data_IF_704202652782
#
_entry.id   IF_704202652782
#
_cell.length_a   1.000
_cell.length_b   1.000
_cell.length_c   1.000
_cell.angle_alpha   90.00
_cell.angle_beta   90.00
_cell.angle_gamma   90.00
#
_symmetry.space_group_name_H-M   'P 1'
#
loop_
_entity.id
_entity.type
_entity.pdbx_description
1 polymer ?
#
# COMPACT_ATOMS: atom_id res chain seq x y z
N UNK A 1 32.73 41.34 13.89
CA UNK A 1 32.17 41.56 12.85
C UNK A 1 32.41 39.97 12.33
N UNK A 2 32.09 38.68 12.71
CA UNK A 2 32.10 37.38 12.23
C UNK A 2 31.24 37.01 10.64
N UNK A 3 31.77 37.19 9.68
CA UNK A 3 30.52 36.67 8.35
C UNK A 3 30.80 34.95 8.54
N UNK A 4 31.36 34.40 9.11
CA UNK A 4 31.41 33.05 9.73
C UNK A 4 30.32 32.27 9.61
N UNK A 5 29.35 32.60 10.81
CA UNK A 5 27.74 32.73 11.29
C UNK A 5 26.63 32.19 9.93
N UNK A 6 27.18 33.69 9.18
CA UNK A 6 26.13 33.67 8.20
C UNK A 6 26.72 32.07 6.80
N UNK A 7 27.68 31.61 7.23
CA UNK A 7 27.97 30.67 6.23
C UNK A 7 27.53 29.38 6.63
N UNK A 8 27.24 29.05 7.64
CA UNK A 8 27.05 27.51 8.22
C UNK A 8 25.00 28.08 8.41
N UNK A 9 24.68 29.23 8.14
CA UNK A 9 22.80 29.31 7.94
C UNK A 9 22.67 28.89 6.49
N UNK A 10 23.56 28.86 5.83
CA UNK A 10 23.23 29.22 4.35
C UNK A 10 23.06 27.26 4.27
N UNK A 11 24.34 26.36 4.91
CA UNK A 11 23.95 24.85 4.87
C UNK A 11 23.00 24.24 4.76
N UNK A 12 22.58 24.92 5.86
CA UNK A 12 21.07 24.54 6.21
C UNK A 12 19.53 24.30 5.00
N UNK A 13 19.94 25.28 4.19
CA UNK A 13 18.92 25.20 3.20
C UNK A 13 19.46 24.27 2.07
N UNK A 14 20.23 23.90 1.62
CA UNK A 14 20.56 22.52 1.01
C UNK A 14 20.21 21.21 1.62
N UNK A 15 18.34 21.80 2.10
CA UNK A 15 18.28 20.30 2.14
C UNK A 15 18.03 19.57 0.48
N UNK A 16 18.76 18.55 0.39
CA UNK A 16 18.84 17.95 -0.67
C UNK A 16 17.61 17.26 -0.86
N UNK A 17 16.88 18.25 -1.57
CA UNK A 17 15.56 17.64 -1.59
C UNK A 17 15.37 16.64 -2.86
N UNK A 18 14.61 15.63 -2.29
CA UNK A 18 14.74 14.51 -2.82
C UNK A 18 13.25 14.57 -3.85
N UNK A 19 13.70 15.41 -4.64
CA UNK A 19 12.24 15.57 -5.87
C UNK A 19 11.74 14.52 -6.33
N UNK A 20 10.51 14.10 -6.15
CA UNK A 20 9.34 13.72 -7.05
C UNK A 20 8.93 11.91 -6.84
N UNK A 21 10.26 11.34 -6.33
CA UNK A 21 9.60 9.72 -6.19
C UNK A 21 8.78 9.47 -5.24
N UNK A 22 7.35 8.99 -5.54
CA UNK A 22 5.91 8.96 -4.71
C UNK A 22 4.99 8.14 -5.12
N UNK A 23 4.77 7.72 -3.85
CA UNK A 23 3.74 6.88 -3.61
C UNK A 23 2.92 7.63 -2.58
N UNK A 24 1.50 7.97 -3.28
CA UNK A 24 0.84 8.74 -2.27
C UNK A 24 -1.07 8.01 -2.32
N UNK A 25 -1.18 7.92 -0.63
CA UNK A 25 -2.28 7.12 -0.86
C UNK A 25 -3.32 8.02 0.00
N UNK A 26 -4.51 7.60 -0.36
CA UNK A 26 -5.75 8.52 -0.18
C UNK A 26 -7.40 7.68 -0.01
N UNK A 27 -7.60 8.12 1.38
CA UNK A 27 -7.64 8.88 2.47
C UNK A 27 -6.71 8.29 3.75
N UNK A 28 -6.11 9.07 4.47
CA UNK A 28 -5.15 8.55 5.47
C UNK A 28 -5.93 8.57 6.32
N UNK A 29 -6.95 7.88 6.63
CA UNK A 29 -7.88 7.83 7.70
C UNK A 29 -9.13 7.50 7.27
N UNK A 30 -10.10 6.76 7.76
CA UNK A 30 -11.22 6.17 6.49
C UNK A 30 -11.80 5.67 8.45
N UNK A 31 -13.23 6.34 8.58
CA UNK A 31 -13.77 5.61 9.45
C UNK A 31 -15.22 4.90 8.93
N UNK A 32 -15.28 4.11 8.55
CA UNK A 32 -16.39 3.77 7.80
C UNK A 32 -17.51 2.76 9.08
N UNK A 33 -18.68 2.46 8.91
CA UNK A 33 -19.25 1.85 9.61
C UNK A 33 -19.74 0.40 8.94
N UNK A 34 -20.23 -0.60 10.09
CA UNK A 34 -20.14 -2.08 9.57
C UNK A 34 -21.30 -2.38 8.42
N UNK A 35 -20.76 -2.97 7.18
CA UNK A 35 -22.04 -2.99 6.32
C UNK A 35 -21.96 -1.34 5.21
N UNK A 36 -20.93 -1.09 5.54
CA UNK A 36 -20.99 0.62 4.25
C UNK A 36 -19.94 -0.14 3.56
N UNK A 37 -19.27 1.03 2.35
CA UNK A 37 -18.51 0.33 1.75
C UNK A 37 -17.21 1.43 1.88
N UNK A 38 -16.24 1.09 1.73
CA UNK A 38 -15.25 2.03 2.16
C UNK A 38 -13.80 1.61 1.21
N UNK A 39 -13.20 3.33 0.56
CA UNK A 39 -12.43 3.36 -0.72
C UNK A 39 -11.72 3.88 -0.56
N UNK A 40 -10.31 3.21 -1.17
CA UNK A 40 -9.22 3.43 -0.66
C UNK A 40 -8.85 3.75 -2.30
N UNK A 41 -7.24 4.44 -2.73
CA UNK A 41 -6.80 5.16 -3.87
C UNK A 41 -5.67 5.49 -3.29
N UNK A 42 -4.60 4.94 -4.50
CA UNK A 42 -3.21 4.78 -4.44
C UNK A 42 -2.85 5.52 -6.15
N UNK A 43 -1.72 6.01 -6.15
CA UNK A 43 -0.96 6.69 -6.48
C UNK A 43 0.38 6.56 -7.05
N UNK A 44 1.19 6.97 -8.13
CA UNK A 44 2.27 6.91 -7.92
C UNK A 44 3.11 7.53 -9.05
N UNK A 45 3.84 8.46 -9.05
CA UNK A 45 5.01 9.47 -10.21
C UNK A 45 6.23 8.51 -10.50
N UNK A 46 6.38 7.24 -10.22
CA UNK A 46 7.79 6.27 -10.30
C UNK A 46 7.99 6.11 -11.84
N UNK A 47 6.53 5.49 -12.69
CA UNK A 47 6.65 5.01 -13.84
C UNK A 47 7.09 3.74 -13.57
N UNK A 48 6.36 2.93 -12.28
CA UNK A 48 6.26 1.71 -12.15
C UNK A 48 4.99 1.24 -12.60
N UNK A 49 5.53 -0.67 -13.24
CA UNK A 49 4.55 -1.49 -14.11
C UNK A 49 3.44 -1.90 -13.01
N UNK A 50 4.32 -2.06 -11.79
CA UNK A 50 3.60 -3.18 -10.37
C UNK A 50 2.83 -2.16 -9.53
N UNK A 51 1.70 -2.67 -9.01
CA UNK A 51 0.79 -1.54 -7.96
C UNK A 51 0.64 -3.12 -6.86
N UNK A 52 0.71 -2.90 -5.68
CA UNK A 52 0.36 -3.61 -4.85
C UNK A 52 -0.60 -3.28 -3.63
N UNK A 53 -0.91 -3.92 -2.91
CA UNK A 53 -2.35 -3.68 -1.96
C UNK A 53 -1.85 -4.78 -0.75
N UNK A 54 -1.49 -4.82 0.68
CA UNK A 54 -1.28 -5.27 1.68
C UNK A 54 -2.27 -4.53 2.56
N UNK A 55 -2.84 -5.88 3.36
CA UNK A 55 -3.30 -5.65 4.35
C UNK A 55 -2.64 -5.44 5.49
N UNK A 56 -2.69 -5.38 6.81
CA UNK A 56 -1.92 -5.21 8.31
C UNK A 56 -2.49 -5.62 9.12
N UNK A 57 -3.17 -6.38 9.94
CA UNK A 57 -4.09 -6.49 11.23
C UNK A 57 -3.08 -6.14 12.36
N UNK A 58 -3.59 -5.53 13.15
CA UNK A 58 -2.76 -5.03 14.48
C UNK A 58 -2.02 -6.38 14.85
N UNK A 59 -0.56 -5.80 15.18
CA UNK A 59 0.58 -6.87 15.53
C UNK A 59 0.97 -7.83 14.37
N UNK A 60 0.20 -8.09 13.14
CA UNK A 60 0.65 -8.65 12.79
C UNK A 60 1.65 -7.97 11.24
N UNK A 61 2.19 -8.90 10.67
CA UNK A 61 2.78 -8.31 9.44
C UNK A 61 2.36 -8.10 8.37
N UNK A 62 2.38 -7.26 7.45
CA UNK A 62 1.63 -6.94 6.16
C UNK A 62 1.52 -7.79 5.31
N UNK A 63 0.41 -8.59 4.92
CA UNK A 63 -0.14 -9.62 4.12
C UNK A 63 -0.73 -9.23 2.56
N UNK A 64 -0.13 -9.59 1.41
CA UNK A 64 -0.58 -9.30 0.55
C UNK A 64 -1.80 -9.34 -0.37
N UNK A 65 -2.60 -8.74 -0.75
CA UNK A 65 -4.44 -9.04 -0.70
C UNK A 65 -4.34 -9.36 -2.55
N UNK A 66 -3.49 -8.64 -3.18
CA UNK A 66 -3.45 -8.30 -4.64
C UNK A 66 -2.61 -7.51 -5.41
N UNK A 67 -2.40 -7.57 -6.50
CA UNK A 67 -1.29 -6.84 -7.09
C UNK A 67 -2.03 -6.94 -8.49
N UNK A 68 -1.40 -5.48 -9.08
CA UNK A 68 -1.35 -5.25 -10.55
C UNK A 68 -0.13 -5.42 -11.20
N UNK A 69 0.04 -6.11 -12.41
CA UNK A 69 1.22 -6.27 -13.32
C UNK A 69 0.76 -5.43 -14.66
N UNK A 70 1.15 -4.27 -15.20
CA UNK A 70 0.23 -3.60 -16.28
C UNK A 70 -0.77 -3.64 -16.34
N UNK A 71 -2.23 -4.23 -17.37
CA UNK A 71 -3.40 -4.33 -16.60
C UNK A 71 -4.47 -5.58 -16.16
N UNK A 72 -3.18 -6.95 -15.69
CA UNK A 72 -3.47 -7.33 -15.14
C UNK A 72 -3.77 -7.57 -13.70
N UNK A 73 -4.43 -8.37 -13.29
CA UNK A 73 -4.90 -8.54 -11.47
C UNK A 73 -4.37 -9.78 -10.96
N UNK A 74 -3.90 -9.81 -10.26
CA UNK A 74 -3.42 -11.13 -9.42
C UNK A 74 -4.05 -10.79 -8.26
N UNK A 75 -4.75 -11.99 -7.87
CA UNK A 75 -5.25 -11.96 -5.98
C UNK A 75 -4.32 -13.25 -5.38
N UNK A 76 -4.28 -13.08 -4.48
CA UNK A 76 -4.21 -13.93 -3.32
C UNK A 76 -5.17 -14.94 -2.80
N UNK A 77 -4.90 -16.31 -3.01
CA UNK A 77 -6.15 -17.17 -2.81
C UNK A 77 -7.00 -17.45 -1.21
N UNK A 78 -6.06 -16.27 -0.12
CA UNK A 78 -7.10 -16.01 1.30
C UNK A 78 -7.23 -14.76 1.07
N UNK A 79 -7.87 -14.11 -0.11
CA UNK A 79 -8.39 -12.68 -0.34
C UNK A 79 -9.09 -12.61 -0.04
N UNK A 80 -10.48 -12.09 0.80
CA UNK A 80 -11.46 -11.93 0.48
C UNK A 80 -12.29 -11.29 -0.66
N UNK A 81 -13.31 -11.92 -1.11
CA UNK A 81 -14.29 -11.50 -2.21
C UNK A 81 -14.92 -9.95 -1.99
N UNK A 82 -14.85 -9.92 -0.43
CA UNK A 82 -15.23 -8.36 -0.59
C UNK A 82 -14.49 -7.17 -0.86
N UNK A 83 -13.37 -7.68 -1.06
CA UNK A 83 -12.28 -6.48 -1.93
C UNK A 83 -12.39 -6.93 -3.76
N UNK A 84 -12.94 -5.52 -4.10
CA UNK A 84 -12.57 -4.78 -5.03
C UNK A 84 -11.47 -4.09 -5.49
N UNK A 85 -10.66 -4.45 -6.09
CA UNK A 85 -9.70 -3.32 -6.90
C UNK A 85 -9.85 -3.17 -8.05
N UNK A 86 -9.00 -1.50 -8.34
CA UNK A 86 -9.34 -1.04 -10.08
C UNK A 86 -7.77 -0.41 -10.43
N UNK A 87 -7.62 -0.56 -11.62
CA UNK A 87 -6.70 -0.20 -12.10
C UNK A 87 -6.72 0.85 -13.44
N UNK A 88 -6.90 2.22 -13.54
CA UNK A 88 -7.03 3.36 -14.13
C UNK A 88 -6.51 3.52 -15.20
N UNK A 89 -5.10 3.14 -14.33
CA UNK A 89 -3.51 3.06 -15.94
C UNK A 89 -2.45 2.88 -14.62
N UNK A 90 -1.24 2.82 -15.32
CA UNK A 90 -0.11 2.62 -14.28
C UNK A 90 0.10 3.46 -12.72
N UNK A 91 -0.01 4.74 -13.06
CA UNK A 91 0.41 5.38 -12.19
C UNK A 91 -1.26 5.35 -10.69
N UNK A 92 -2.15 4.86 -11.68
CA UNK A 92 -3.25 4.87 -10.13
C UNK A 92 -4.04 3.52 -10.32
N UNK A 93 -4.28 3.13 -8.78
CA UNK A 93 -4.86 1.81 -8.62
C UNK A 93 -6.16 2.27 -7.23
N UNK A 94 -7.22 1.66 -7.59
CA UNK A 94 -8.04 1.81 -5.73
C UNK A 94 -8.38 0.28 -5.35
N UNK A 95 -8.86 0.61 -4.12
CA UNK A 95 -8.98 -1.00 -3.41
C UNK A 95 -10.52 -0.37 -2.82
N UNK A 96 -11.51 -0.98 -3.18
CA UNK A 96 -13.30 -0.64 -2.48
C UNK A 96 -12.87 -1.71 -1.57
N UNK A 97 -13.82 -1.90 -0.75
CA UNK A 97 -14.07 -2.75 0.75
C UNK A 97 -15.73 -2.92 0.14
N UNK A 98 -15.99 -3.53 0.20
CA UNK A 98 -17.82 -3.46 -0.89
C UNK A 98 -18.78 -3.56 0.91
N UNK A 99 -18.38 -4.35 1.43
CA UNK A 99 -19.57 -4.50 2.77
C UNK A 99 -17.97 -4.40 4.20
N UNK A 100 -17.93 -3.26 4.85
CA UNK A 100 -16.53 -3.05 6.03
C UNK A 100 -17.70 -3.93 7.07
N UNK A 101 -16.61 -5.00 7.46
CA UNK A 101 -16.50 -5.86 9.16
C UNK A 101 -15.20 -5.64 9.67
N UNK A 102 -15.95 -6.23 11.13
CA UNK A 102 -14.78 -6.31 11.93
C UNK A 102 -13.81 -7.01 11.33
N UNK A 103 -13.34 -7.92 10.80
CA UNK A 103 -12.01 -8.34 9.73
C UNK A 103 -11.72 -7.41 9.33
N UNK A 104 -12.07 -5.80 8.78
CA UNK A 104 -11.73 -5.74 7.50
C UNK A 104 -10.42 -3.95 8.46
N UNK A 105 -11.07 -3.98 9.49
CA UNK A 105 -10.25 -2.96 10.40
C UNK A 105 -8.57 -3.31 10.38
N UNK A 106 -8.20 -3.11 9.49
CA UNK A 106 -6.72 -2.80 9.74
C UNK A 106 -5.91 -1.75 8.98
N UNK A 107 -4.89 -1.45 8.46
CA UNK A 107 -3.47 -0.76 8.36
C UNK A 107 -3.94 -1.00 7.02
N UNK A 108 -3.87 -0.43 5.62
CA UNK A 108 -3.68 -0.36 4.28
C UNK A 108 -2.68 -0.34 3.76
N UNK A 109 -1.90 -0.80 3.30
CA UNK A 109 -0.79 -0.10 2.63
C UNK A 109 -0.61 -0.34 1.28
N UNK A 110 -0.26 0.59 0.19
CA UNK A 110 -0.04 0.27 -0.96
C UNK A 110 1.52 0.38 -1.70
N UNK A 111 2.08 -0.29 -2.08
CA UNK A 111 3.14 -0.38 -3.16
C UNK A 111 3.35 -0.47 -4.55
N UNK A 112 4.39 0.12 -5.04
CA UNK A 112 4.69 -0.01 -6.43
C UNK A 112 6.48 -0.39 -6.57
N UNK A 113 6.78 -1.26 -7.77
CA UNK A 113 7.83 -1.76 -7.97
C UNK A 113 7.89 -1.49 -9.61
N UNK A 114 8.70 -1.03 -9.96
CA UNK A 114 9.65 -1.16 -11.83
C UNK A 114 9.52 -2.89 -11.32
N UNK A 115 9.20 -3.50 -12.18
CA UNK A 115 9.59 -5.17 -11.98
C UNK A 115 9.97 -5.20 -13.59
N UNK A 116 11.53 -4.85 -13.96
CA UNK A 116 12.00 -5.34 -14.96
C UNK A 116 13.62 -5.90 -14.26
N UNK A 117 13.86 -7.16 -14.65
CA UNK A 117 14.78 -7.95 -13.82
C UNK A 117 14.31 -9.26 -12.43
N UNK A 118 13.95 -10.24 -13.02
CA UNK A 118 14.35 -11.26 -12.99
C UNK A 118 15.66 -11.57 -10.97
N UNK A 119 14.82 -11.08 -10.26
CA UNK A 119 15.44 -11.25 -8.89
C UNK A 119 16.07 -12.93 -8.26
N UNK A 120 17.27 -12.72 -8.11
CA UNK A 120 17.53 -14.24 -7.35
C UNK A 120 17.13 -14.23 -6.14
N UNK A 121 15.80 -15.20 -5.78
CA UNK A 121 15.26 -15.38 -4.87
C UNK A 121 16.33 -16.81 -3.82
N UNK A 122 16.70 -15.94 -2.76
CA UNK A 122 17.21 -16.98 -1.76
C UNK A 122 15.75 -18.24 -0.98
N UNK A 123 16.05 -19.57 -1.78
CA UNK A 123 14.60 -20.44 -1.20
C UNK A 123 15.34 -20.21 0.20
N UNK A 124 14.23 -21.43 1.06
CA UNK A 124 14.20 -21.77 2.54
C UNK A 124 15.27 -22.63 2.59
N UNK A 125 16.13 -23.49 1.07
CA UNK A 125 17.29 -24.13 1.18
C UNK A 125 18.81 -23.66 0.94
N UNK A 126 18.92 -22.29 0.88
CA UNK A 126 19.94 -21.84 1.22
C UNK A 126 20.54 -21.89 -0.83
N UNK A 127 19.90 -22.15 -1.88
CA UNK A 127 19.96 -22.31 -3.14
C UNK A 127 20.06 -21.11 -4.06
N UNK A 128 20.51 -20.14 -4.34
CA UNK A 128 20.13 -18.83 -5.35
C UNK A 128 19.66 -19.49 -6.55
N UNK A 129 18.71 -19.28 -6.96
CA UNK A 129 18.16 -19.84 -8.03
C UNK A 129 17.54 -18.18 -8.80
N UNK A 130 18.79 -18.17 -9.47
CA UNK A 130 19.13 -17.24 -10.80
C UNK A 130 17.23 -17.15 -12.08
N UNK A 131 16.75 -16.95 -11.98
CA UNK A 131 16.13 -17.51 -13.80
C UNK A 131 16.48 -16.25 -14.37
N UNK A 132 16.49 -16.83 -16.01
CA UNK A 132 17.16 -15.67 -16.71
C UNK A 132 15.90 -15.43 -18.04
N UNK A 133 15.02 -16.20 -18.04
CA UNK A 133 13.42 -15.73 -18.76
C UNK A 133 12.06 -15.65 -18.41
N UNK A 134 11.94 -14.44 -18.71
CA UNK A 134 10.65 -14.15 -18.34
C UNK A 134 9.53 -15.03 -19.03
N UNK A 135 9.85 -15.65 -19.69
CA UNK A 135 8.29 -16.36 -20.28
C UNK A 135 8.27 -18.37 -19.25
N UNK A 136 9.23 -18.22 -18.15
CA UNK A 136 8.76 -19.55 -17.41
C UNK A 136 7.48 -19.12 -16.12
N UNK A 137 7.45 -18.06 -16.06
CA UNK A 137 6.08 -17.36 -15.01
C UNK A 137 4.74 -17.64 -15.46
N UNK A 138 4.42 -18.30 -15.13
CA UNK A 138 2.85 -18.07 -15.77
C UNK A 138 1.77 -16.60 -14.49
N UNK A 139 2.69 -16.10 -13.50
CA UNK A 139 2.42 -14.95 -13.14
C UNK A 139 3.86 -14.21 -12.33
N UNK A 140 3.51 -12.63 -12.40
CA UNK A 140 4.91 -12.23 -11.84
C UNK A 140 4.74 -12.18 -10.51
N UNK A 141 6.09 -11.77 -10.05
CA UNK A 141 6.21 -12.12 -8.52
C UNK A 141 5.24 -10.91 -7.92
N UNK A 142 5.00 -11.78 -6.47
CA UNK A 142 4.08 -11.44 -5.47
C UNK A 142 4.93 -10.33 -4.83
N UNK A 143 5.78 -10.07 -4.71
CA UNK A 143 6.81 -10.14 -3.41
C UNK A 143 7.64 -8.57 -4.54
N UNK A 144 7.60 -7.05 -4.37
CA UNK A 144 8.27 -6.39 -5.03
C UNK A 144 10.05 -6.28 -4.80
N UNK A 145 11.15 -6.46 -5.35
CA UNK A 145 12.37 -6.55 -5.22
C UNK A 145 12.90 -5.09 -4.40
N UNK A 146 12.38 -4.14 -4.47
CA UNK A 146 12.36 -3.06 -3.92
C UNK A 146 11.11 -2.24 -3.53
N UNK A 147 10.09 -2.00 -2.45
CA UNK A 147 9.52 -1.39 -1.86
C UNK A 147 9.85 0.46 -1.76
N UNK A 148 8.76 1.30 -2.70
CA UNK A 148 8.76 2.79 -2.20
C UNK A 148 7.77 2.84 -1.98
N UNK A 149 7.47 3.34 -0.86
CA UNK A 149 6.10 4.08 0.02
C UNK A 149 5.73 3.55 1.16
N UNK A 150 5.53 4.20 2.06
CA UNK A 150 4.39 3.89 3.25
C UNK A 150 3.83 4.97 3.18
N UNK A 151 2.52 5.00 3.45
CA UNK A 151 1.13 5.44 3.55
C UNK A 151 0.76 5.23 5.37
N UNK A 152 1.07 5.49 6.40
CA UNK A 152 0.43 5.31 7.30
C UNK A 152 -1.16 5.24 7.39
N UNK A 153 -1.85 4.94 7.18
CA UNK A 153 -3.24 4.51 6.83
C UNK A 153 -3.36 3.59 8.03
N UNK A 154 -4.68 3.50 8.97
CA UNK A 154 -4.73 3.16 9.35
C UNK A 154 -6.29 3.36 9.40
N UNK A 155 -7.62 2.16 8.66
CA UNK A 155 -8.37 2.51 8.86
C UNK A 155 -9.12 1.72 10.38
N UNK A 156 -9.54 2.54 11.03
CA UNK A 156 -10.51 2.03 12.33
C UNK A 156 -12.20 1.69 11.71
N UNK A 157 -12.19 0.78 11.43
CA UNK A 157 -13.83 0.71 11.62
C UNK A 157 -13.90 0.64 13.07
N UNK A 158 -14.97 1.16 13.92
CA UNK A 158 -15.20 1.79 14.89
C UNK A 158 -16.90 0.66 14.93
N UNK A 159 -17.35 -0.33 15.30
CA UNK A 159 -18.15 -0.90 15.38
C UNK A 159 -19.31 -0.25 16.84
N UNK A 160 -19.79 1.04 16.65
CA UNK A 160 -20.61 1.51 17.96
C UNK A 160 -21.80 0.12 18.02
N UNK A 161 -21.36 -0.50 19.07
CA UNK A 161 -22.54 -1.64 19.35
C UNK A 161 -23.80 -0.45 19.65
N UNK A 162 -25.01 -0.59 19.33
CA UNK A 162 -26.34 -0.10 19.32
C UNK A 162 -26.55 0.91 20.41
N UNK A 163 -25.82 0.17 21.56
CA UNK A 163 -26.00 0.44 23.09
C UNK A 163 -25.47 1.96 23.25
N UNK A 164 -25.12 2.60 22.35
CA UNK A 164 -24.76 3.91 22.78
C UNK A 164 -25.38 5.01 22.20
N UNK A 165 -26.07 4.89 21.09
CA UNK A 165 -26.56 5.42 20.13
C UNK A 165 -28.17 6.72 21.27
N UNK A 166 -28.56 6.09 22.55
CA UNK A 166 -29.64 5.71 23.16
C UNK A 166 -29.15 6.83 24.44
N UNK A 167 -28.07 6.67 24.79
CA UNK A 167 -27.55 7.98 26.23
C UNK A 167 -27.31 9.25 25.58
N UNK A 168 -26.81 9.60 24.23
CA UNK A 168 -27.13 10.94 24.13
C UNK A 168 -28.18 11.39 23.39
N UNK A 169 -29.56 10.64 23.36
CA UNK A 169 -30.61 11.11 23.37
C UNK A 169 -31.37 11.97 24.05
N UNK A 170 -31.10 11.40 25.64
CA UNK A 170 -31.32 11.77 26.71
C UNK A 170 -30.71 12.68 27.52
N UNK A 171 -30.08 13.70 26.95
CA UNK A 171 -29.50 14.27 27.65
C UNK A 171 -29.28 16.20 27.29
#
# INVERSE_FOLDING_TARGET
>A
MGPRLLYCMAFCLLGAGHTGARVIQSPRYQVTGIGKQASLSCSQNLNHDAMYWYQQKPNQAPKLLLYYYDSNLYTEKDTSDNFKASRTNSSFCSLDILLAGFEDTAVYLCASSKDTELGCYLSPDHKPLCFSDPRSFERPPSHPTAMVGCGFMAVTISSLHRSWAETYKNH
#
